data_IF_610422250972
#
_entry.id   IF_610422250972
#
_cell.length_a   1.000
_cell.length_b   1.000
_cell.length_c   1.000
_cell.angle_alpha   90.00
_cell.angle_beta   90.00
_cell.angle_gamma   90.00
#
_symmetry.space_group_name_H-M   'P 1'
#
loop_
_entity.id
_entity.type
_entity.pdbx_description
1 polymer ?
2 polymer ?
3 non-polymer ?
4 non-polymer ?
5 water ?
#
# COMPACT_ATOMS: atom_id res chain seq x y z
N UNK A 5 -14.55 -4.35 -1.65
CA UNK A 5 -14.49 -3.91 -0.25
C UNK A 5 -14.59 -5.07 0.74
N UNK A 6 -13.63 -5.07 1.67
CA UNK A 6 -13.47 -6.11 2.67
C UNK A 6 -13.54 -5.50 4.06
N UNK A 7 -13.80 -6.36 5.05
CA UNK A 7 -13.79 -5.98 6.45
C UNK A 7 -12.78 -6.83 7.22
N UNK A 8 -12.04 -6.19 8.10
CA UNK A 8 -11.07 -6.89 8.94
C UNK A 8 -11.78 -7.71 10.01
N UNK A 9 -11.42 -8.99 10.09
CA UNK A 9 -12.00 -9.88 11.08
C UNK A 9 -11.16 -9.97 12.36
N UNK A 10 -9.94 -9.44 12.27
CA UNK A 10 -8.92 -9.48 13.31
C UNK A 10 -8.18 -8.15 13.30
N UNK A 11 -7.52 -7.81 14.42
CA UNK A 11 -6.46 -6.82 14.37
C UNK A 11 -5.24 -7.43 13.66
N UNK A 12 -4.42 -6.57 13.08
CA UNK A 12 -3.16 -7.00 12.50
C UNK A 12 -2.13 -5.89 12.73
N UNK A 13 -1.04 -6.26 13.41
CA UNK A 13 0.09 -5.39 13.67
C UNK A 13 1.16 -5.57 12.57
N UNK A 14 1.55 -4.47 11.95
CA UNK A 14 2.56 -4.52 10.88
C UNK A 14 3.84 -5.21 11.32
N UNK A 15 4.38 -6.04 10.42
CA UNK A 15 5.62 -6.78 10.70
C UNK A 15 6.73 -6.41 9.74
N UNK A 16 6.44 -5.52 8.79
CA UNK A 16 7.43 -5.01 7.85
C UNK A 16 7.16 -3.55 7.57
N UNK A 17 8.07 -2.89 6.85
CA UNK A 17 7.87 -1.49 6.51
C UNK A 17 6.79 -1.26 5.45
N UNK A 18 6.29 -2.32 4.82
CA UNK A 18 5.25 -2.15 3.81
C UNK A 18 3.92 -2.80 4.18
N UNK A 19 3.81 -3.36 5.38
CA UNK A 19 2.54 -3.90 5.84
C UNK A 19 1.60 -2.75 6.22
N UNK A 20 0.31 -3.08 6.26
CA UNK A 20 -0.72 -2.19 6.79
C UNK A 20 -1.19 -2.74 8.13
N UNK A 21 -1.02 -1.96 9.20
CA UNK A 21 -1.64 -2.27 10.49
C UNK A 21 -3.12 -1.88 10.43
N UNK A 22 -3.99 -2.72 10.98
CA UNK A 22 -5.40 -2.42 11.00
C UNK A 22 -6.08 -3.05 12.20
N UNK A 23 -7.22 -2.49 12.54
CA UNK A 23 -8.07 -2.98 13.61
C UNK A 23 -9.24 -3.78 13.08
N UNK A 24 -9.65 -4.76 13.87
CA UNK A 24 -10.88 -5.48 13.59
C UNK A 24 -12.01 -4.49 13.27
N UNK A 25 -12.75 -4.76 12.19
CA UNK A 25 -13.87 -3.95 11.77
C UNK A 25 -13.54 -2.85 10.76
N UNK A 26 -12.25 -2.57 10.55
CA UNK A 26 -11.89 -1.60 9.52
C UNK A 26 -12.36 -2.08 8.15
N UNK A 27 -12.75 -1.13 7.31
CA UNK A 27 -13.15 -1.41 5.95
C UNK A 27 -11.95 -1.14 5.03
N UNK A 28 -11.65 -2.10 4.19
CA UNK A 28 -10.47 -2.06 3.36
C UNK A 28 -10.84 -2.23 1.89
N UNK A 29 -10.17 -1.51 1.02
CA UNK A 29 -10.30 -1.71 -0.41
C UNK A 29 -9.06 -2.44 -0.88
N UNK A 30 -9.25 -3.53 -1.61
CA UNK A 30 -8.11 -4.30 -2.10
C UNK A 30 -7.61 -3.68 -3.38
N UNK A 31 -6.33 -3.32 -3.37
CA UNK A 31 -5.67 -2.70 -4.50
C UNK A 31 -5.15 -3.76 -5.48
N UNK A 32 -4.40 -4.74 -4.97
CA UNK A 32 -3.89 -5.82 -5.80
C UNK A 32 -3.41 -7.00 -4.94
N UNK A 33 -3.02 -8.07 -5.59
CA UNK A 33 -2.47 -9.22 -4.88
C UNK A 33 -1.00 -9.45 -5.27
N UNK A 34 -0.18 -8.37 -5.23
CA UNK A 34 1.22 -8.44 -5.67
C UNK A 34 2.18 -9.12 -4.69
N UNK A 35 1.66 -9.55 -3.55
CA UNK A 35 2.41 -10.34 -2.58
C UNK A 35 1.71 -11.71 -2.38
N UNK A 36 0.89 -12.12 -3.35
CA UNK A 36 0.23 -13.44 -3.31
C UNK A 36 -1.00 -13.51 -2.41
N UNK A 37 -0.92 -14.32 -1.35
CA UNK A 37 -1.94 -14.31 -0.30
C UNK A 37 -1.77 -13.07 0.63
N UNK A 38 -0.75 -12.28 0.34
CA UNK A 38 -0.61 -10.95 0.92
C UNK A 38 -1.10 -9.95 -0.13
N UNK A 39 -2.12 -9.18 0.25
CA UNK A 39 -2.79 -8.26 -0.66
C UNK A 39 -2.40 -6.83 -0.30
N UNK A 40 -2.19 -6.01 -1.31
CA UNK A 40 -2.06 -4.56 -1.09
C UNK A 40 -3.45 -4.01 -0.85
N UNK A 41 -3.65 -3.33 0.28
CA UNK A 41 -4.98 -2.87 0.66
C UNK A 41 -4.91 -1.43 1.14
N UNK A 42 -6.01 -0.73 0.96
CA UNK A 42 -6.17 0.63 1.42
C UNK A 42 -7.27 0.66 2.46
N UNK A 43 -6.95 1.20 3.64
CA UNK A 43 -7.96 1.34 4.68
C UNK A 43 -8.81 2.57 4.45
N UNK A 44 -10.11 2.35 4.26
CA UNK A 44 -11.03 3.47 4.16
C UNK A 44 -11.13 4.17 5.51
N UNK A 45 -10.80 3.44 6.57
CA UNK A 45 -10.94 3.94 7.91
C UNK A 45 -9.77 4.90 8.26
N UNK A 46 -8.53 4.51 7.97
CA UNK A 46 -7.36 5.30 8.36
C UNK A 46 -6.67 6.06 7.22
N UNK A 47 -6.98 5.67 5.98
CA UNK A 47 -6.34 6.27 4.82
C UNK A 47 -4.99 5.68 4.46
N UNK A 48 -4.50 4.73 5.25
CA UNK A 48 -3.22 4.11 4.97
C UNK A 48 -3.36 2.98 3.96
N UNK A 49 -2.22 2.64 3.35
CA UNK A 49 -2.14 1.59 2.34
C UNK A 49 -0.92 0.72 2.63
N UNK A 50 -1.11 -0.59 2.57
CA UNK A 50 -0.02 -1.52 2.81
C UNK A 50 -0.50 -2.95 2.64
N UNK A 51 0.41 -3.89 2.81
CA UNK A 51 0.12 -5.30 2.60
C UNK A 51 -0.57 -5.90 3.83
N UNK A 52 -1.52 -6.80 3.56
CA UNK A 52 -2.29 -7.46 4.59
C UNK A 52 -2.35 -8.95 4.31
N UNK A 53 -2.50 -9.75 5.38
CA UNK A 53 -2.72 -11.18 5.20
C UNK A 53 -4.18 -11.40 4.77
N UNK A 54 -4.40 -12.00 3.61
CA UNK A 54 -5.75 -12.03 3.04
C UNK A 54 -6.71 -12.90 3.84
N UNK A 55 -6.18 -13.77 4.69
CA UNK A 55 -7.04 -14.62 5.52
C UNK A 55 -7.53 -13.88 6.79
N UNK A 56 -7.20 -12.61 6.95
CA UNK A 56 -7.66 -11.83 8.09
C UNK A 56 -8.86 -10.94 7.75
N UNK A 57 -9.30 -11.01 6.49
CA UNK A 57 -10.38 -10.16 6.01
C UNK A 57 -11.43 -11.01 5.28
N UNK A 58 -12.62 -10.45 5.13
CA UNK A 58 -13.68 -11.10 4.36
C UNK A 58 -14.48 -10.01 3.64
N UNK A 59 -15.22 -10.37 2.58
CA UNK A 59 -15.95 -9.35 1.86
C UNK A 59 -16.98 -8.64 2.71
N UNK A 60 -17.10 -7.34 2.52
CA UNK A 60 -18.18 -6.58 3.10
C UNK A 60 -19.47 -7.08 2.50
N UNK A 61 -20.52 -7.06 3.31
CA UNK A 61 -21.77 -7.57 2.85
C UNK A 61 -22.28 -6.70 1.70
C UNK B 1 -6.71 -17.77 16.51
N UNK B 2 -5.99 -16.68 16.23
CA UNK B 2 -5.96 -16.12 14.88
C UNK B 2 -5.30 -17.12 13.94
N UNK B 3 -5.72 -17.12 12.67
CA UNK B 3 -5.10 -18.07 11.76
C UNK B 3 -3.64 -17.71 11.46
N UNK B 4 -2.87 -18.69 11.00
CA UNK B 4 -1.46 -18.41 10.74
C UNK B 4 -1.32 -17.44 9.58
N UNK B 5 -0.29 -16.62 9.63
CA UNK B 5 -0.02 -15.72 8.52
C UNK B 5 0.43 -16.51 7.30
N UNK B 6 -0.04 -16.13 6.11
CA UNK B 6 0.43 -16.83 4.92
C UNK B 6 1.92 -16.62 4.70
N UNK B 7 2.58 -17.55 4.01
CA UNK B 7 3.93 -17.20 3.53
C UNK B 7 3.85 -15.99 2.60
N UNK B 8 4.90 -15.17 2.59
CA UNK B 8 4.90 -13.95 1.77
C UNK B 8 5.34 -14.21 0.35
N UNK C 4 12.78 -5.35 2.84
CA UNK C 4 12.40 -6.00 1.59
C UNK C 4 12.75 -5.10 0.42
N UNK C 5 13.27 -5.67 -0.65
CA UNK C 5 13.52 -4.92 -1.87
C UNK C 5 12.29 -5.03 -2.75
N UNK C 6 11.88 -3.90 -3.33
CA UNK C 6 10.76 -3.87 -4.25
C UNK C 6 11.26 -3.58 -5.64
N UNK C 7 10.45 -3.96 -6.61
CA UNK C 7 10.74 -3.67 -8.00
C UNK C 7 9.59 -2.87 -8.60
N UNK C 8 9.95 -1.88 -9.40
CA UNK C 8 8.97 -1.09 -10.13
C UNK C 8 8.41 -1.94 -11.27
N UNK C 9 7.07 -2.04 -11.34
CA UNK C 9 6.44 -2.83 -12.40
C UNK C 9 6.10 -2.01 -13.63
N UNK C 10 6.18 -0.69 -13.51
CA UNK C 10 5.83 0.26 -14.56
C UNK C 10 6.80 1.42 -14.49
N UNK C 11 6.94 2.16 -15.59
CA UNK C 11 7.56 3.47 -15.52
C UNK C 11 6.62 4.43 -14.80
N UNK C 12 7.19 5.45 -14.20
CA UNK C 12 6.42 6.52 -13.58
C UNK C 12 7.14 7.84 -13.84
N UNK C 13 6.46 8.72 -14.56
CA UNK C 13 6.93 10.06 -14.87
C UNK C 13 6.57 11.02 -13.74
N UNK C 14 7.54 11.82 -13.30
CA UNK C 14 7.32 12.75 -12.20
C UNK C 14 6.23 13.76 -12.56
N UNK C 15 5.34 14.00 -11.60
CA UNK C 15 4.25 14.95 -11.76
C UNK C 15 4.22 16.06 -10.71
N UNK C 16 5.07 15.94 -9.69
CA UNK C 16 5.11 16.88 -8.59
C UNK C 16 6.55 17.12 -8.16
N UNK C 17 6.73 18.08 -7.27
CA UNK C 17 8.06 18.37 -6.75
C UNK C 17 8.54 17.39 -5.67
N UNK C 18 7.66 16.52 -5.19
CA UNK C 18 8.07 15.60 -4.13
C UNK C 18 8.02 14.12 -4.55
N UNK C 19 7.53 13.81 -5.76
CA UNK C 19 7.52 12.40 -6.18
C UNK C 19 8.88 11.98 -6.73
N UNK C 20 9.00 10.67 -6.89
CA UNK C 20 10.18 10.02 -7.43
C UNK C 20 9.83 9.40 -8.76
N UNK C 21 10.44 9.85 -9.84
CA UNK C 21 10.31 9.18 -11.13
C UNK C 21 11.19 7.93 -11.15
N UNK C 22 10.70 6.88 -11.78
CA UNK C 22 11.42 5.63 -11.91
C UNK C 22 11.03 4.89 -13.19
N UNK C 23 11.92 4.01 -13.60
CA UNK C 23 11.70 3.11 -14.72
C UNK C 23 11.35 1.73 -14.21
N UNK C 24 10.54 1.04 -14.99
CA UNK C 24 10.26 -0.36 -14.74
C UNK C 24 11.54 -1.14 -14.50
N UNK C 25 11.53 -1.98 -13.48
CA UNK C 25 12.67 -2.80 -13.14
C UNK C 25 13.61 -2.21 -12.10
N UNK C 26 13.49 -0.91 -11.80
CA UNK C 26 14.29 -0.31 -10.74
C UNK C 26 14.01 -1.02 -9.44
N UNK C 27 15.06 -1.10 -8.63
CA UNK C 27 15.02 -1.67 -7.30
C UNK C 27 14.83 -0.55 -6.30
N UNK C 28 13.83 -0.73 -5.44
CA UNK C 28 13.40 0.29 -4.50
C UNK C 28 13.33 -0.25 -3.08
N UNK C 29 13.71 0.60 -2.13
CA UNK C 29 13.49 0.38 -0.72
C UNK C 29 12.45 1.37 -0.24
N UNK C 30 11.48 0.87 0.50
CA UNK C 30 10.45 1.72 1.03
C UNK C 30 10.91 2.28 2.37
N UNK C 31 10.95 3.59 2.46
CA UNK C 31 11.35 4.32 3.65
C UNK C 31 10.21 4.39 4.65
N UNK C 32 9.01 4.67 4.15
CA UNK C 32 7.85 4.77 5.03
C UNK C 32 6.58 4.58 4.25
N UNK C 33 5.59 3.95 4.89
CA UNK C 33 4.29 3.76 4.25
C UNK C 33 3.12 4.11 5.14
N UNK C 34 3.23 5.14 5.97
CA UNK C 34 2.15 5.46 6.89
C UNK C 34 1.46 6.78 6.55
N UNK C 35 1.62 7.31 5.34
CA UNK C 35 1.02 8.60 5.00
C UNK C 35 -0.06 8.54 3.94
N UNK C 36 -0.33 7.36 3.41
CA UNK C 36 -1.35 7.18 2.39
C UNK C 36 -0.91 6.27 1.25
N UNK C 37 -1.52 6.46 0.08
CA UNK C 37 -1.19 5.62 -1.06
C UNK C 37 0.16 5.92 -1.69
N UNK C 38 0.72 7.08 -1.37
CA UNK C 38 2.03 7.46 -1.86
C UNK C 38 3.02 7.21 -0.74
N UNK C 39 4.02 6.37 -1.03
CA UNK C 39 5.00 5.91 -0.08
C UNK C 39 6.32 6.59 -0.36
N UNK C 40 7.02 6.99 0.69
CA UNK C 40 8.38 7.46 0.53
C UNK C 40 9.32 6.32 0.23
N UNK C 41 10.05 6.44 -0.88
CA UNK C 41 10.93 5.39 -1.35
C UNK C 41 12.28 5.92 -1.77
N UNK C 42 13.26 5.03 -1.71
CA UNK C 42 14.59 5.31 -2.17
C UNK C 42 14.96 4.34 -3.27
N UNK C 43 15.37 4.85 -4.42
CA UNK C 43 15.80 3.97 -5.49
C UNK C 43 17.23 3.53 -5.29
N UNK C 44 17.43 2.23 -5.16
CA UNK C 44 18.76 1.64 -5.10
C UNK C 44 19.45 1.74 -6.46
N UNK C 45 18.65 1.88 -7.50
CA UNK C 45 19.17 1.93 -8.87
C UNK C 45 19.72 3.31 -9.21
N UNK C 46 19.01 4.36 -8.84
CA UNK C 46 19.39 5.72 -9.18
C UNK C 46 19.92 6.55 -8.02
N UNK C 47 19.62 6.11 -6.80
CA UNK C 47 20.01 6.83 -5.58
C UNK C 47 19.06 7.94 -5.17
N UNK C 48 18.01 8.19 -5.97
CA UNK C 48 17.09 9.27 -5.65
C UNK C 48 15.99 8.79 -4.69
N UNK C 49 15.37 9.75 -4.00
CA UNK C 49 14.35 9.48 -2.98
C UNK C 49 13.15 10.38 -3.18
N UNK C 50 11.96 9.82 -3.05
CA UNK C 50 10.75 10.60 -3.15
C UNK C 50 9.54 9.70 -3.08
N UNK C 51 8.37 10.30 -3.25
CA UNK C 51 7.13 9.55 -3.16
C UNK C 51 6.83 8.77 -4.43
N UNK C 52 6.36 7.54 -4.23
CA UNK C 52 5.97 6.68 -5.32
C UNK C 52 4.52 6.20 -5.10
N UNK C 53 3.81 5.91 -6.20
CA UNK C 53 2.48 5.32 -6.06
C UNK C 53 2.63 3.86 -5.66
N UNK C 54 2.05 3.51 -4.51
CA UNK C 54 2.29 2.20 -3.95
C UNK C 54 1.78 1.07 -4.81
N UNK C 55 0.84 1.37 -5.71
CA UNK C 55 0.27 0.35 -6.58
C UNK C 55 1.11 0.09 -7.84
N UNK C 56 2.29 0.69 -7.93
CA UNK C 56 3.16 0.52 -9.09
C UNK C 56 4.36 -0.41 -8.84
N UNK C 57 4.44 -0.98 -7.64
CA UNK C 57 5.59 -1.79 -7.25
C UNK C 57 5.17 -3.15 -6.73
N UNK C 58 6.12 -4.06 -6.64
CA UNK C 58 5.89 -5.37 -6.04
C UNK C 58 7.17 -5.84 -5.37
N UNK C 59 7.04 -6.76 -4.41
CA UNK C 59 8.24 -7.31 -3.78
C UNK C 59 9.09 -8.00 -4.83
N UNK C 60 10.41 -7.90 -4.71
CA UNK C 60 11.32 -8.63 -5.59
C UNK C 60 11.19 -10.14 -5.42
C UNK D 1 -1.80 -0.44 -17.50
N UNK D 2 -1.21 0.74 -17.29
CA UNK D 2 -0.71 1.09 -15.98
C UNK D 2 -1.86 1.30 -15.02
N UNK D 3 -1.63 1.02 -13.73
CA UNK D 3 -2.71 1.22 -12.75
C UNK D 3 -3.11 2.69 -12.66
N UNK D 4 -4.38 2.97 -12.31
CA UNK D 4 -4.72 4.37 -12.06
C UNK D 4 -3.87 4.93 -10.92
N UNK D 5 -3.41 6.16 -11.05
CA UNK D 5 -2.66 6.76 -9.97
C UNK D 5 -3.60 6.98 -8.80
N UNK D 6 -3.13 6.65 -7.59
CA UNK D 6 -4.01 6.76 -6.43
C UNK D 6 -4.13 8.21 -5.97
N UNK D 7 -5.18 8.50 -5.18
CA UNK D 7 -5.35 9.87 -4.68
C UNK D 7 -4.16 10.32 -3.87
N UNK D 8 -3.90 11.62 -3.84
CA UNK D 8 -2.80 12.14 -3.03
C UNK D 8 -3.07 11.86 -1.55
N UNK D 9 -1.98 11.77 -0.79
CA UNK D 9 -2.06 11.49 0.63
C UNK D 9 -2.90 12.53 1.36
N UNK D 10 -3.71 12.09 2.32
CA UNK D 10 -4.49 13.00 3.20
C UNK D 10 -3.54 13.94 3.93
N UNK D 11 -4.01 15.14 4.30
CA UNK D 11 -3.20 15.92 5.24
C UNK D 11 -2.94 15.10 6.50
N UNK D 12 -1.71 15.09 7.01
CA UNK D 12 -1.41 14.16 8.10
C UNK D 12 -1.98 14.60 9.44
N UNK D 13 -2.28 15.88 9.59
CA UNK D 13 -2.91 16.39 10.81
C UNK D 13 -4.39 16.54 10.58
N UNK E 3 -16.66 4.31 7.34
CA UNK E 3 -16.22 5.59 7.88
C UNK E 3 -17.31 6.67 7.77
N UNK E 4 -17.34 7.62 8.73
CA UNK E 4 -18.34 8.69 8.79
C UNK E 4 -18.24 9.64 7.59
N UNK E 5 -17.03 9.78 7.07
CA UNK E 5 -16.77 10.62 5.92
C UNK E 5 -16.67 9.76 4.66
N UNK E 6 -17.54 10.00 3.66
CA UNK E 6 -17.45 9.19 2.44
C UNK E 6 -16.04 9.20 1.83
N UNK E 7 -15.47 8.01 1.55
CA UNK E 7 -14.13 7.94 0.96
C UNK E 7 -14.04 8.57 -0.42
N UNK E 8 -12.83 8.97 -0.83
CA UNK E 8 -12.63 9.43 -2.19
C UNK E 8 -12.88 8.27 -3.12
N UNK E 9 -13.78 8.44 -4.09
CA UNK E 9 -14.18 7.32 -4.93
C UNK E 9 -13.23 7.15 -6.11
N UNK E 10 -12.02 6.67 -5.83
CA UNK E 10 -10.98 6.58 -6.84
C UNK E 10 -10.62 5.12 -7.16
N UNK E 11 -10.43 4.84 -8.45
CA UNK E 11 -9.96 3.52 -8.91
C UNK E 11 -8.54 3.24 -8.42
X LIG F 1 -21.10 -6.17 7.19
X LIG F 1 -20.56 -5.63 8.43
X LIG F 1 -21.75 -7.46 7.42
X LIG F 1 -22.09 -5.25 6.65
X LIG F 1 -20.02 -6.33 6.20
X LIG G 1 17.99 7.45 -14.77
X LIG G 1 17.35 8.38 -13.83
X LIG G 1 19.34 7.13 -14.28
X LIG G 1 17.15 6.25 -14.84
X LIG G 1 18.09 8.07 -16.08
X LIG H 1 1.69 12.41 -2.34
X LIG H 1 0.45 12.82 -1.80
X LIG H 1 2.31 13.45 -3.24
X LIG H 1 2.90 14.45 -2.43
X LIG H 1 3.35 12.76 -4.12
X LIG H 1 4.42 13.60 -4.50
X LIG I 1 0.80 17.55 5.31
X LIG I 1 1.97 18.06 6.00
X LIG I 1 0.53 16.17 5.67
X LIG I 1 -0.38 18.37 5.59
X LIG I 1 1.04 17.64 3.87
X LIG J 1 -9.45 7.95 1.54
X LIG J 1 -9.21 9.25 2.20
X LIG J 1 -9.19 6.88 2.49
X LIG J 1 -10.86 7.93 1.17
X LIG J 1 -8.62 7.81 0.34
#
# INVERSE_FOLDING_TARGET
GSHMTFVALYDYVSRTETDLSFKKGERLQIVNNTEGDWWLAHSLTTGRTGYIPSNYVAPSD
XAPPLPPRNRPRL
GSHMTFVALYDYVSRTETDLSFKKGERLQIVNNTEGDWWLAHSLTTGRTGYIPSNYVAPSD
XAPPLPPRNRPRL
XAPPLPPRNRPRL
SO4 S O1 O2 O3 O4
SO4 S O1 O2 O3 O4
GOL C1 O1 C2 O2 C3 O3
SO4 S O1 O2 O3 O4
SO4 S O1 O2 O3 O4
#
